data_IF_413920776205
#
_entry.id   IF_413920776205
#
_cell.length_a   1.000
_cell.length_b   1.000
_cell.length_c   1.000
_cell.angle_alpha   90.00
_cell.angle_beta   90.00
_cell.angle_gamma   90.00
#
_symmetry.space_group_name_H-M   'P 1'
#
loop_
_entity.id
_entity.type
_entity.pdbx_description
1 polymer ?
#
# COMPACT_ATOMS: atom_id res chain seq x y z
N UNK A 1 2.03 6.53 -31.68
CA UNK A 1 2.38 4.86 -31.04
C UNK A 1 3.50 5.39 -30.28
N UNK A 2 2.76 5.69 -29.41
CA UNK A 2 4.02 5.40 -27.74
C UNK A 2 2.93 4.82 -26.68
N UNK A 3 2.60 3.47 -26.33
CA UNK A 3 2.47 2.82 -25.01
C UNK A 3 2.83 3.30 -24.15
N UNK A 4 2.25 4.06 -22.98
CA UNK A 4 2.65 4.71 -21.83
C UNK A 4 2.32 3.26 -20.99
N UNK A 5 2.73 2.30 -21.06
CA UNK A 5 2.53 0.95 -19.89
C UNK A 5 1.47 0.80 -19.00
N UNK A 6 0.12 0.80 -19.15
CA UNK A 6 -1.24 0.51 -18.24
C UNK A 6 -0.27 -0.16 -17.03
N UNK A 7 0.61 0.64 -15.88
CA UNK A 7 0.87 0.23 -14.76
C UNK A 7 -0.85 0.08 -14.09
N UNK A 8 -1.32 -1.14 -13.51
CA UNK A 8 -2.69 -1.70 -13.35
C UNK A 8 -2.74 -1.03 -12.09
N UNK A 9 -2.38 0.58 -11.33
CA UNK A 9 -2.35 0.90 -10.41
C UNK A 9 -2.69 2.04 -10.65
N UNK A 10 -4.13 2.34 -10.46
CA UNK A 10 -5.16 3.82 -10.55
C UNK A 10 -4.06 4.56 -9.81
N UNK A 11 -4.53 4.32 -8.23
CA UNK A 11 -3.80 5.18 -7.24
C UNK A 11 -3.55 4.39 -6.11
N UNK A 12 -2.73 5.10 -5.45
CA UNK A 12 -1.82 4.51 -4.22
C UNK A 12 -2.61 5.36 -2.38
N UNK A 13 -2.47 4.30 -1.66
CA UNK A 13 -3.41 5.13 -0.42
C UNK A 13 -2.18 5.08 0.83
N UNK A 14 -2.13 5.97 1.30
CA UNK A 14 -1.50 6.34 2.70
C UNK A 14 -2.43 5.66 4.04
N UNK A 15 -2.18 4.57 4.29
CA UNK A 15 -3.17 4.22 6.14
C UNK A 15 -2.58 5.25 6.98
N UNK A 16 -3.39 5.85 7.72
CA UNK A 16 -2.90 5.96 9.11
C UNK A 16 -2.68 5.44 9.98
N UNK A 17 -2.37 4.25 9.75
CA UNK A 17 -1.31 2.89 10.56
C UNK A 17 0.04 3.05 9.42
N UNK A 18 0.58 3.96 8.68
CA UNK A 18 1.42 4.17 8.62
C UNK A 18 2.17 2.39 7.21
N UNK A 19 0.81 1.90 6.67
CA UNK A 19 0.80 1.51 5.79
C UNK A 19 0.19 1.85 4.33
N UNK A 20 0.69 1.21 3.33
CA UNK A 20 0.02 1.50 2.04
C UNK A 20 -0.49 0.71 1.26
N UNK A 21 -1.41 1.09 0.79
CA UNK A 21 -2.28 0.12 -0.44
C UNK A 21 -2.67 0.85 -1.66
N UNK A 22 -2.39 -0.10 -2.85
CA UNK A 22 -3.02 0.00 -3.66
C UNK A 22 -4.43 0.05 -4.12
N UNK A 23 -5.07 0.50 -4.83
CA UNK A 23 -6.42 0.75 -5.05
C UNK A 23 -7.25 -0.50 -5.56
N UNK A 24 -6.47 -1.74 -5.77
CA UNK A 24 -6.69 -2.79 -6.14
C UNK A 24 -6.91 -3.52 -4.67
N UNK A 25 -5.62 -3.06 -3.99
CA UNK A 25 -6.10 -4.02 -2.64
C UNK A 25 -7.31 -3.31 -2.09
N UNK A 26 -7.69 -2.07 -1.58
CA UNK A 26 -8.47 -1.02 -1.25
C UNK A 26 -10.04 -1.84 -1.45
N UNK A 27 -10.17 -2.18 -3.21
CA UNK A 27 -11.33 -2.32 -3.63
C UNK A 27 -11.37 -4.02 -3.78
N UNK A 28 -10.65 -4.83 -3.40
CA UNK A 28 -10.78 -6.19 -2.60
C UNK A 28 -11.29 -6.61 -1.43
N UNK A 29 -10.82 -5.77 -0.38
CA UNK A 29 -11.53 -5.54 1.05
C UNK A 29 -12.58 -5.23 1.00
N UNK A 30 -13.08 -4.30 0.07
CA UNK A 30 -14.46 -4.14 -0.13
C UNK A 30 -15.66 -4.87 -0.79
N UNK A 31 -14.77 -5.71 -1.61
CA UNK A 31 -15.44 -6.85 -2.55
C UNK A 31 -15.42 -7.97 -1.37
N UNK A 32 -14.87 -7.96 -0.85
CA UNK A 32 -14.65 -9.70 0.19
C UNK A 32 -15.25 -9.34 1.91
N UNK A 33 -15.85 -7.82 2.05
CA UNK A 33 -16.69 -7.27 2.94
C UNK A 33 -15.86 -7.49 4.14
N UNK A 34 -14.65 -7.36 3.87
CA UNK A 34 -13.69 -7.39 5.13
C UNK A 34 -13.93 -5.58 5.70
N UNK A 35 -13.99 -4.83 4.87
CA UNK A 35 -13.96 -3.34 4.93
C UNK A 35 -15.17 -2.87 5.03
N UNK A 36 -15.58 -1.56 5.87
CA UNK A 36 -16.25 -0.97 4.86
C UNK A 36 -16.12 0.53 5.13
N UNK A 37 -16.98 1.36 3.90
CA UNK A 37 -16.45 2.87 3.69
C UNK A 37 -17.85 3.56 4.52
N UNK A 38 -16.72 4.34 5.86
CA UNK A 38 -17.42 5.21 6.44
C UNK A 38 -18.18 6.74 5.93
N UNK A 39 -17.15 8.01 5.17
CA UNK A 39 -17.35 8.99 4.96
C UNK A 39 -16.01 8.55 4.11
N UNK A 40 -16.10 9.72 2.77
CA UNK A 40 -15.69 9.84 1.77
C UNK A 40 -15.57 11.32 1.64
N UNK A 41 -14.18 12.40 1.66
CA UNK A 41 -13.92 13.43 1.20
C UNK A 41 -13.56 13.49 -0.32
N UNK A 42 -13.59 14.49 -1.23
CA UNK A 42 -12.51 14.12 -2.24
C UNK A 42 -11.58 14.81 -2.63
N UNK A 43 -11.72 16.23 -2.16
CA UNK A 43 -10.65 17.14 -2.20
C UNK A 43 -10.10 17.55 -0.78
N UNK A 44 -9.00 17.27 -0.06
CA UNK A 44 -8.19 16.14 -0.55
C UNK A 44 -8.71 14.55 -0.56
N UNK A 45 -8.33 13.85 -1.83
CA UNK A 45 -9.16 12.73 -1.61
C UNK A 45 -8.33 11.33 -1.07
N UNK A 46 -9.76 11.59 0.34
CA UNK A 46 -9.52 10.52 1.96
C UNK A 46 -11.03 9.60 2.02
N UNK A 47 -10.69 8.77 2.19
CA UNK A 47 -11.64 7.68 2.87
C UNK A 47 -11.69 7.55 4.65
N UNK A 48 -12.59 7.18 5.12
CA UNK A 48 -12.41 6.95 6.52
C UNK A 48 -13.24 5.49 5.56
N UNK A 49 -12.18 4.52 6.45
CA UNK A 49 -12.65 2.67 6.44
C UNK A 49 -13.09 2.26 7.68
N UNK A 50 -14.18 1.28 7.96
CA UNK A 50 -14.07 0.30 9.12
C UNK A 50 -13.41 -1.21 8.56
N UNK A 51 -12.69 -1.47 9.98
CA UNK A 51 -11.67 -2.77 8.80
C UNK A 51 -12.17 -3.72 10.30
N UNK A 52 -11.74 -5.08 9.72
CA UNK A 52 -12.19 -6.37 10.63
C UNK A 52 -11.58 -5.79 11.81
N UNK A 53 -12.34 -5.67 12.78
CA UNK A 53 -12.38 -5.72 14.40
C UNK A 53 -12.51 -4.36 14.74
N UNK A 54 -13.75 -3.80 14.18
CA UNK A 54 -14.01 -2.51 14.22
C UNK A 54 -13.03 -1.16 14.66
N UNK A 55 -12.07 -1.27 13.64
CA UNK A 55 -10.97 -0.28 13.72
C UNK A 55 -11.43 0.30 12.69
N UNK A 56 -11.18 1.84 12.76
CA UNK A 56 -11.29 3.23 11.66
C UNK A 56 -9.61 2.93 11.11
N UNK A 57 -9.92 2.93 9.45
CA UNK A 57 -8.59 3.66 9.18
C UNK A 57 -9.03 4.87 8.48
N UNK A 58 -7.53 5.94 8.03
CA UNK A 58 -7.89 6.92 7.48
C UNK A 58 -7.30 6.79 6.02
N UNK A 59 -7.73 6.28 4.69
CA UNK A 59 -6.88 6.71 3.63
C UNK A 59 -6.96 8.05 2.84
N UNK A 60 -5.27 8.12 2.86
CA UNK A 60 -5.10 9.81 2.06
C UNK A 60 -4.69 9.08 0.65
N UNK A 61 -5.01 9.46 -0.59
CA UNK A 61 -4.68 9.22 -1.53
C UNK A 61 -3.38 10.05 -1.85
N UNK A 62 -2.14 9.25 -2.45
CA UNK A 62 -0.82 9.86 -2.70
C UNK A 62 -0.42 9.96 -3.90
N UNK A 63 0.33 10.38 -4.61
CA UNK A 63 1.00 10.21 -5.92
C UNK A 63 1.73 9.33 -6.08
N UNK A 64 2.09 8.25 -7.12
CA UNK A 64 2.85 7.78 -6.85
C UNK A 64 4.44 7.90 -7.59
N UNK A 65 4.74 9.00 -7.48
CA UNK A 65 5.82 9.72 -8.05
C UNK A 65 5.97 10.46 -5.98
N UNK A 66 5.49 10.44 -5.15
CA UNK A 66 5.58 11.33 -3.95
C UNK A 66 5.40 9.76 -2.67
N UNK A 67 5.23 8.48 -3.13
CA UNK A 67 5.71 6.95 -2.57
C UNK A 67 7.08 7.35 -1.99
N UNK A 68 7.23 7.02 -1.04
CA UNK A 68 8.63 6.38 -0.15
C UNK A 68 9.25 5.07 -1.04
N UNK A 69 10.22 5.76 -0.83
CA UNK A 69 11.31 4.58 -1.84
C UNK A 69 11.59 3.07 -1.51
N UNK A 70 11.08 3.09 -0.14
CA UNK A 70 10.68 1.43 0.09
C UNK A 70 9.51 1.23 -0.17
N UNK A 71 8.25 1.38 -0.68
CA UNK A 71 7.06 1.48 -1.19
C UNK A 71 7.52 0.33 -2.46
N UNK A 72 7.58 -0.82 -2.85
CA UNK A 72 7.19 -1.28 -4.12
C UNK A 72 5.96 -1.65 -4.37
N UNK A 73 5.41 -1.43 -5.53
CA UNK A 73 3.95 -1.98 -6.27
C UNK A 73 4.82 -3.16 -6.94
N UNK A 74 3.81 -4.41 -6.86
CA UNK A 74 4.24 -5.71 -7.30
C UNK A 74 2.64 -6.10 -8.03
N UNK A 75 2.78 -6.16 -9.19
CA UNK A 75 1.93 -6.82 -10.08
C UNK A 75 1.69 -7.90 -10.64
N UNK A 76 0.90 -9.05 -10.23
CA UNK A 76 0.97 -10.34 -11.03
C UNK A 76 -0.39 -10.56 -11.33
N UNK A 77 -0.41 -10.34 -12.73
CA UNK A 77 -1.90 -10.78 -13.90
C UNK A 77 -2.30 -9.60 -13.49
N UNK A 78 -3.90 -9.93 -13.05
CA UNK A 78 -4.52 -8.64 -12.13
C UNK A 78 -4.59 -8.32 -11.05
N UNK A 79 -3.71 -8.72 -10.11
CA UNK A 79 -3.55 -8.24 -8.68
C UNK A 79 -2.31 -7.33 -8.87
N UNK A 80 -2.38 -6.11 -7.81
CA UNK A 80 -1.44 -5.36 -7.35
C UNK A 80 -1.18 -5.46 -6.24
N UNK A 81 0.03 -5.21 -5.18
CA UNK A 81 0.13 -5.47 -3.93
C UNK A 81 0.90 -4.17 -3.14
N UNK A 82 1.43 -3.64 -2.41
CA UNK A 82 2.30 -3.36 -1.76
C UNK A 82 3.27 -3.86 -1.12
N UNK A 83 4.41 -3.48 -1.38
CA UNK A 83 5.46 -4.42 -0.45
C UNK A 83 6.68 -3.41 0.17
N UNK A 84 6.72 -3.34 1.89
CA UNK A 84 7.58 -2.84 2.35
C UNK A 84 8.77 -3.56 2.48
N UNK A 85 9.20 -2.75 1.77
CA UNK A 85 10.67 -3.30 1.36
C UNK A 85 11.71 -3.50 2.64
N UNK A 86 11.69 -2.31 3.60
CA UNK A 86 12.24 -2.38 4.91
C UNK A 86 12.20 -3.62 5.42
N UNK A 87 10.60 -4.21 5.41
CA UNK A 87 10.87 -5.26 6.02
C UNK A 87 11.62 -6.93 5.51
N UNK A 88 11.92 -6.50 4.36
CA UNK A 88 13.34 -7.61 3.78
C UNK A 88 14.28 -7.13 3.84
N UNK A 89 14.90 -5.91 4.45
CA UNK A 89 16.36 -5.35 4.74
C UNK A 89 16.56 -6.43 5.57
N UNK A 90 17.55 -7.48 5.59
CA UNK A 90 18.27 -8.68 6.13
C UNK A 90 18.76 -7.52 6.81
N UNK A 91 18.70 -7.84 8.38
CA UNK A 91 19.63 -7.05 9.55
C UNK A 91 21.55 -8.12 8.88
N UNK A 92 22.28 -7.31 8.21
CA UNK A 92 23.56 -7.45 8.25
C UNK A 92 23.75 -9.10 9.40
N UNK A 93 23.44 -10.28 9.27
CA UNK A 93 24.81 -10.72 9.93
C UNK A 93 26.19 -10.34 10.57
N UNK A 94 26.11 -10.00 11.62
CA UNK A 94 27.29 -9.72 11.79
C UNK A 94 28.19 -10.71 11.53
N UNK A 95 29.27 -10.50 11.21
CA UNK A 95 30.43 -11.57 11.02
C UNK A 95 31.39 -11.57 12.45
N UNK A 96 30.67 -12.33 13.00
CA UNK A 96 31.57 -12.39 14.36
C UNK A 96 32.60 -12.84 14.67
N UNK A 97 33.50 -12.35 15.45
CA UNK A 97 34.81 -12.35 16.01
C UNK A 97 35.06 -13.97 16.03
N UNK A 98 36.30 -13.49 14.55
CA UNK A 98 37.37 -15.21 14.89
C UNK A 98 38.58 -14.55 15.10
N UNK A 99 38.57 -14.64 16.26
CA UNK A 99 40.05 -14.04 17.10
C UNK A 99 41.18 -14.87 16.44
N UNK A 100 42.19 -13.90 16.63
CA UNK A 100 43.84 -13.98 16.28
C UNK A 100 45.01 -13.36 17.23
#
# INVERSE_FOLDING_TARGET
MSGVANTPVDRLYEGSNGQYYTEWEVSRQFRRGAWQRCLRQEEPDRQLVETGGKRLLMLTAVDLCDAPSWVEIRVRGESARVVDTRRFATPNSTCDEAGR
#
